data_IF_406204991578
#
_entry.id   IF_406204991578
#
_cell.length_a   1.000
_cell.length_b   1.000
_cell.length_c   1.000
_cell.angle_alpha   90.00
_cell.angle_beta   90.00
_cell.angle_gamma   90.00
#
_symmetry.space_group_name_H-M   'P 1'
#
loop_
_entity.id
_entity.type
_entity.pdbx_description
1 polymer ?
#
# COMPACT_ATOMS: atom_id res chain seq x y z
N UNK A 1 36.86 -8.85 -9.36
CA UNK A 1 35.72 -8.60 -8.49
C UNK A 1 34.89 -8.85 -9.85
N UNK A 2 35.08 -9.81 -10.73
CA UNK A 2 34.24 -10.92 -11.42
C UNK A 2 33.62 -12.02 -11.17
N UNK A 3 32.81 -11.76 -10.14
CA UNK A 3 32.54 -13.14 -9.50
C UNK A 3 31.27 -13.04 -9.62
N UNK A 4 30.35 -14.36 -10.66
CA UNK A 4 28.81 -14.36 -9.95
C UNK A 4 27.80 -13.76 -10.49
N UNK A 5 28.01 -13.48 -12.09
CA UNK A 5 27.18 -12.91 -13.17
C UNK A 5 26.12 -14.08 -13.38
N UNK A 6 25.34 -14.89 -11.90
CA UNK A 6 24.64 -16.01 -11.73
C UNK A 6 23.32 -15.87 -12.95
N UNK A 7 23.33 -15.86 -14.11
CA UNK A 7 22.71 -15.79 -15.12
C UNK A 7 20.91 -15.82 -15.02
N UNK A 8 20.74 -14.48 -14.80
CA UNK A 8 18.84 -15.14 -13.99
C UNK A 8 18.42 -15.36 -15.04
N UNK A 9 17.55 -16.33 -15.07
CA UNK A 9 16.23 -17.33 -15.72
C UNK A 9 15.85 -16.17 -16.66
N UNK A 10 15.01 -16.08 -17.74
CA UNK A 10 14.03 -15.02 -18.49
C UNK A 10 13.15 -14.79 -17.17
N UNK A 11 12.32 -15.90 -16.28
CA UNK A 11 11.67 -15.82 -15.31
C UNK A 11 11.67 -15.08 -14.17
N UNK A 12 13.09 -14.93 -13.99
CA UNK A 12 13.73 -14.33 -12.53
C UNK A 12 14.23 -12.74 -13.07
N UNK A 13 14.48 -12.42 -14.15
CA UNK A 13 14.67 -11.31 -14.38
C UNK A 13 13.04 -10.48 -14.96
N UNK A 14 12.27 -10.97 -15.63
CA UNK A 14 11.26 -10.24 -15.37
C UNK A 14 9.86 -10.31 -13.92
N UNK A 15 10.39 -11.41 -13.09
CA UNK A 15 9.85 -11.23 -11.80
C UNK A 15 10.79 -9.62 -11.01
N UNK A 16 12.25 -9.68 -11.17
CA UNK A 16 12.97 -8.22 -10.79
C UNK A 16 12.52 -7.38 -11.21
N UNK A 17 12.03 -7.27 -12.62
CA UNK A 17 11.56 -6.01 -13.12
C UNK A 17 10.36 -5.89 -13.02
N UNK A 18 9.14 -6.63 -12.87
CA UNK A 18 8.10 -6.18 -12.07
C UNK A 18 8.17 -6.29 -10.43
N UNK A 19 8.78 -6.30 -9.70
CA UNK A 19 8.97 -6.04 -8.36
C UNK A 19 9.79 -4.59 -8.16
N UNK A 20 11.19 -4.53 -9.15
CA UNK A 20 11.64 -3.44 -9.32
C UNK A 20 10.77 -1.57 -9.47
N UNK A 21 9.58 -2.17 -10.45
CA UNK A 21 8.81 -1.23 -10.76
C UNK A 21 7.93 -0.92 -9.89
N UNK A 22 7.14 -2.12 -9.00
CA UNK A 22 6.38 -1.78 -7.70
C UNK A 22 7.08 -1.18 -6.56
N UNK A 23 8.32 -1.49 -6.51
CA UNK A 23 8.86 -0.13 -5.24
C UNK A 23 9.10 1.18 -5.95
N UNK A 24 9.61 1.60 -7.48
CA UNK A 24 9.48 2.74 -8.15
C UNK A 24 8.32 3.46 -7.85
N UNK A 25 7.10 2.77 -7.79
CA UNK A 25 6.05 3.79 -8.32
C UNK A 25 5.70 3.53 -6.73
N UNK A 26 5.56 3.11 -5.40
CA UNK A 26 5.87 3.16 -4.17
C UNK A 26 6.37 4.34 -4.06
N UNK A 27 7.93 4.63 -3.93
CA UNK A 27 8.62 5.88 -3.85
C UNK A 27 8.20 7.30 -4.21
N UNK A 28 7.56 6.96 -5.84
CA UNK A 28 7.28 7.72 -6.31
C UNK A 28 5.96 8.26 -5.67
N UNK A 29 4.90 7.38 -5.67
CA UNK A 29 3.82 7.96 -4.91
C UNK A 29 3.73 8.58 -3.61
N UNK A 30 4.70 7.74 -3.07
CA UNK A 30 4.95 8.52 -1.39
C UNK A 30 5.64 9.83 -1.81
N UNK A 31 6.57 10.15 -2.38
CA UNK A 31 6.56 11.68 -2.16
C UNK A 31 5.87 12.66 -2.87
N UNK A 32 5.10 11.95 -4.22
CA UNK A 32 3.57 12.80 -4.39
C UNK A 32 2.61 13.30 -3.40
N UNK A 33 2.12 11.90 -2.53
CA UNK A 33 1.04 12.10 -1.93
C UNK A 33 1.46 12.88 -0.25
N UNK A 34 2.81 12.29 -0.33
CA UNK A 34 3.38 13.78 1.14
C UNK A 34 3.79 14.78 0.42
N UNK A 35 4.19 15.16 -0.75
CA UNK A 35 4.61 16.54 -1.31
C UNK A 35 3.14 17.32 -1.84
N UNK A 36 2.12 16.58 -1.99
CA UNK A 36 1.57 17.43 -2.43
C UNK A 36 0.22 17.59 -1.04
N UNK A 37 0.42 16.76 0.04
CA UNK A 37 -0.66 16.93 0.93
C UNK A 37 0.60 17.88 1.79
N UNK A 38 1.59 18.02 1.92
CA UNK A 38 2.42 18.88 2.75
C UNK A 38 2.45 20.61 2.03
N UNK A 39 2.50 20.65 0.86
CA UNK A 39 2.03 21.79 -0.24
C UNK A 39 0.93 22.51 -0.08
N UNK A 40 -0.50 21.90 0.15
CA UNK A 40 -1.77 22.02 -0.16
C UNK A 40 -1.86 22.48 1.82
N UNK A 41 -1.53 21.91 3.03
CA UNK A 41 -1.38 22.51 3.78
C UNK A 41 -0.83 23.52 4.63
N UNK A 42 0.76 23.24 3.73
CA UNK A 42 1.43 25.03 4.15
C UNK A 42 1.04 26.22 3.31
N UNK A 43 0.16 26.23 2.00
CA UNK A 43 -0.74 27.26 1.39
C UNK A 43 -2.17 26.88 2.65
N UNK A 44 -3.00 26.16 3.03
CA UNK A 44 -3.75 26.34 3.97
C UNK A 44 -3.34 27.65 4.95
N UNK A 45 -2.22 27.36 5.66
CA UNK A 45 -1.45 27.91 6.73
C UNK A 45 -1.49 29.45 6.29
N UNK A 46 -0.58 29.51 5.19
CA UNK A 46 0.03 30.98 4.75
C UNK A 46 -1.56 32.14 4.98
N UNK A 47 -2.41 31.14 4.19
CA UNK A 47 -3.60 32.04 3.45
C UNK A 47 -4.77 32.23 5.03
N UNK A 48 -4.04 31.72 6.05
CA UNK A 48 -5.44 31.49 7.63
C UNK A 48 -6.54 31.07 7.04
N UNK A 49 -6.60 30.04 6.27
CA UNK A 49 -8.20 28.80 5.97
C UNK A 49 -8.16 28.03 6.61
N UNK A 50 -8.22 27.93 8.38
CA UNK A 50 -8.44 26.46 8.68
C UNK A 50 -9.41 25.79 7.74
N UNK A 51 -10.51 26.24 7.41
CA UNK A 51 -11.19 25.14 6.46
C UNK A 51 -10.36 24.59 5.72
N UNK A 52 -9.69 25.13 5.00
CA UNK A 52 -8.90 23.77 3.70
C UNK A 52 -8.17 23.44 4.76
N UNK A 53 -7.48 23.57 5.43
CA UNK A 53 -6.29 22.47 6.53
C UNK A 53 -7.27 21.32 6.71
N UNK A 54 -8.86 21.41 7.12
CA UNK A 54 -9.14 20.23 7.51
C UNK A 54 -10.06 19.32 6.66
N UNK A 55 -9.98 20.43 5.49
CA UNK A 55 -10.94 19.84 4.23
C UNK A 55 -9.68 18.66 3.46
N UNK A 56 -8.25 19.18 3.59
CA UNK A 56 -7.01 18.34 2.98
C UNK A 56 -7.28 17.01 3.76
N UNK A 57 -7.00 17.67 5.17
CA UNK A 57 -6.92 16.24 5.76
C UNK A 57 -7.89 15.02 5.45
N UNK A 58 -9.36 15.63 5.56
CA UNK A 58 -10.52 14.75 5.53
C UNK A 58 -10.34 14.32 4.06
N UNK A 59 -10.15 14.57 3.33
CA UNK A 59 -10.09 14.25 1.87
C UNK A 59 -9.22 13.05 1.62
N UNK A 60 -7.49 13.21 2.34
CA UNK A 60 -6.74 12.09 2.72
C UNK A 60 -7.39 10.84 3.71
N UNK A 61 -8.13 11.23 4.47
CA UNK A 61 -8.42 10.28 5.59
C UNK A 61 -9.06 9.58 4.81
N UNK A 62 -10.28 10.16 3.74
CA UNK A 62 -11.26 9.41 3.02
C UNK A 62 -10.80 8.46 1.90
N UNK A 63 -9.95 9.23 1.38
CA UNK A 63 -9.06 7.90 0.51
C UNK A 63 -8.53 6.78 1.05
N UNK A 64 -7.61 7.37 1.97
CA UNK A 64 -7.02 5.90 2.84
C UNK A 64 -8.18 4.74 3.42
N UNK A 65 -9.39 5.42 3.84
CA UNK A 65 -10.33 4.67 3.96
C UNK A 65 -11.16 3.61 3.02
N UNK A 66 -10.82 4.63 2.00
CA UNK A 66 -11.64 4.30 0.70
C UNK A 66 -11.12 3.21 -0.30
N UNK A 67 -9.87 3.44 0.03
CA UNK A 67 -8.62 2.27 -0.67
C UNK A 67 -8.43 1.22 -0.31
N UNK A 68 -8.22 1.46 1.37
CA UNK A 68 -7.87 0.08 1.96
C UNK A 68 -9.49 -0.80 2.66
N UNK A 69 -10.71 -0.58 2.44
CA UNK A 69 -12.08 -0.85 2.55
C UNK A 69 -12.24 -1.43 1.11
N UNK A 70 -11.86 -1.29 -0.35
CA UNK A 70 -11.78 -1.24 -1.37
C UNK A 70 -10.91 -2.65 -1.57
N UNK A 71 -9.60 -2.77 -1.09
CA UNK A 71 -8.40 -3.36 -0.94
C UNK A 71 -9.23 -4.67 0.09
N UNK A 72 -9.63 -5.11 0.99
CA UNK A 72 -10.29 -5.66 2.00
C UNK A 72 -11.29 -6.52 1.76
N UNK A 73 -12.52 -5.58 1.34
CA UNK A 73 -13.73 -5.88 0.31
C UNK A 73 -13.04 -7.03 -1.35
N UNK A 74 -12.16 -6.32 -1.95
CA UNK A 74 -11.51 -7.23 -2.92
C UNK A 74 -10.96 -8.53 -2.61
N UNK A 75 -10.12 -8.45 -1.23
CA UNK A 75 -9.93 -9.60 -1.14
C UNK A 75 -10.07 -10.34 0.16
N UNK A 76 -11.64 -10.15 0.27
CA UNK A 76 -12.38 -11.04 1.29
C UNK A 76 -12.48 -11.15 2.52
N UNK A 77 -11.68 -9.79 3.06
CA UNK A 77 -10.96 -9.59 4.27
C UNK A 77 -9.74 -10.54 4.48
N UNK A 78 -8.72 -10.78 3.53
CA UNK A 78 -7.46 -11.62 3.70
C UNK A 78 -7.99 -13.10 3.73
N UNK A 79 -9.44 -13.31 4.05
CA UNK A 79 -9.43 -15.03 4.99
C UNK A 79 -8.51 -15.96 4.23
N UNK A 80 -8.58 -15.74 3.17
CA UNK A 80 -7.54 -17.12 2.36
C UNK A 80 -6.21 -16.97 2.30
N UNK A 81 -5.32 -15.73 2.39
CA UNK A 81 -4.07 -16.04 3.00
C UNK A 81 -3.55 -16.38 3.79
N UNK A 82 -2.16 -16.99 3.55
CA UNK A 82 -1.58 -18.06 4.34
C UNK A 82 -2.21 -19.17 4.56
N UNK A 83 -3.63 -19.53 4.24
CA UNK A 83 -4.38 -20.84 4.16
C UNK A 83 -3.25 -21.98 3.64
N UNK A 84 -3.23 -22.98 4.05
CA UNK A 84 -2.25 -24.29 3.48
C UNK A 84 -3.89 -25.25 3.23
N UNK A 85 -3.59 -26.80 2.16
CA UNK A 85 -4.67 -27.18 1.88
C UNK A 85 -5.28 -28.20 3.08
N UNK A 86 -4.23 -28.54 4.09
CA UNK A 86 -4.90 -29.01 5.32
C UNK A 86 -5.74 -28.54 5.95
N UNK A 87 -5.47 -26.79 6.16
CA UNK A 87 -6.71 -26.45 7.02
C UNK A 87 -7.82 -26.46 6.20
N UNK A 88 -8.52 -26.39 4.67
CA UNK A 88 -9.33 -27.04 4.26
C UNK A 88 -10.35 -27.89 4.57
N UNK A 89 -11.61 -28.31 4.13
CA UNK A 89 -12.59 -28.71 4.13
C UNK A 89 -11.96 -30.58 3.96
N UNK A 90 -12.12 -31.74 4.83
CA UNK A 90 -11.89 -32.48 4.19
C UNK A 90 -12.89 -33.32 3.05
N UNK A 91 -13.77 -32.84 3.09
CA UNK A 91 -14.85 -33.26 2.34
C UNK A 91 -14.50 -32.59 0.84
N UNK A 92 -13.59 -31.70 0.73
CA UNK A 92 -13.10 -30.73 -0.76
C UNK A 92 -12.21 -31.78 -1.28
N UNK A 93 -12.39 -32.04 -2.50
CA UNK A 93 -11.50 -32.76 -4.00
C UNK A 93 -9.84 -31.78 -3.74
N UNK A 94 -9.39 -31.88 -3.78
CA UNK A 94 -7.40 -31.53 -4.22
C UNK A 94 -7.89 -30.55 -5.36
N UNK A 95 -8.61 -30.97 -6.18
CA UNK A 95 -9.27 -29.57 -7.42
C UNK A 95 -9.82 -28.21 -6.31
N UNK A 96 -10.61 -28.79 -5.88
CA UNK A 96 -11.19 -27.90 -5.31
C UNK A 96 -10.54 -26.67 -4.48
N UNK A 97 -9.61 -27.69 -3.39
CA UNK A 97 -9.02 -26.84 -2.98
C UNK A 97 -7.75 -26.30 -3.13
N UNK A 98 -7.21 -26.58 -4.60
CA UNK A 98 -6.00 -26.11 -5.92
C UNK A 98 -6.77 -24.54 -6.27
N UNK A 99 -8.01 -24.88 -6.34
CA UNK A 99 -8.90 -23.65 -7.35
C UNK A 99 -9.40 -22.20 -6.39
N UNK A 100 -9.75 -22.95 -4.61
CA UNK A 100 -9.92 -21.89 -3.82
C UNK A 100 -8.86 -20.90 -3.53
N UNK A 101 -7.41 -21.63 -3.27
CA UNK A 101 -6.10 -21.13 -3.14
C UNK A 101 -5.96 -20.38 -4.12
N UNK A 102 -5.81 -21.12 -5.40
CA UNK A 102 -5.48 -19.79 -6.68
C UNK A 102 -6.03 -18.87 -6.64
N UNK A 103 -7.77 -18.74 -6.43
CA UNK A 103 -8.36 -17.74 -6.61
C UNK A 103 -8.04 -16.64 -5.15
N UNK A 104 -7.73 -17.00 -4.27
CA UNK A 104 -6.86 -16.05 -3.29
C UNK A 104 -5.71 -15.32 -3.64
N UNK A 105 -4.65 -16.45 -4.23
CA UNK A 105 -3.45 -15.47 -4.80
C UNK A 105 -3.43 -14.30 -5.62
N UNK A 106 -4.57 -15.20 -6.83
CA UNK A 106 -4.68 -13.76 -7.78
C UNK A 106 -5.43 -12.95 -7.70
N UNK A 107 -6.23 -12.90 -6.33
CA UNK A 107 -6.98 -11.76 -5.72
C UNK A 107 -5.82 -10.89 -5.40
N UNK A 108 -4.99 -11.33 -4.34
CA UNK A 108 -3.63 -10.30 -3.92
C UNK A 108 -2.73 -10.25 -4.93
N UNK A 109 -2.41 -10.75 -6.21
CA UNK A 109 -1.63 -10.65 -6.54
C UNK A 109 -2.48 -8.87 -7.86
N UNK A 110 -3.58 -9.60 -8.01
CA UNK A 110 -4.04 -8.37 -8.93
C UNK A 110 -4.75 -6.98 -7.89
N UNK A 111 -4.70 -7.20 -6.39
CA UNK A 111 -4.96 -5.49 -5.73
C UNK A 111 -3.69 -5.27 -5.41
N UNK A 112 -2.39 -5.73 -5.54
CA UNK A 112 -1.13 -5.08 -5.43
C UNK A 112 -1.10 -3.66 -5.64
N UNK A 113 -1.88 -3.19 -6.60
CA UNK A 113 -1.32 -2.07 -7.32
C UNK A 113 -2.08 -0.99 -6.13
N UNK A 114 -3.18 -1.32 -5.18
CA UNK A 114 -3.96 -0.60 -4.33
C UNK A 114 -2.86 -0.39 -3.33
N UNK A 115 -1.59 -1.46 -2.95
CA UNK A 115 -0.58 -0.80 -1.80
C UNK A 115 0.34 0.34 -2.34
N UNK A 116 0.34 0.37 -4.01
CA UNK A 116 1.69 1.68 -3.74
C UNK A 116 0.41 2.89 -3.92
N UNK A 117 -0.71 2.78 -2.78
CA UNK A 117 -1.67 3.77 -2.89
C UNK A 117 -1.87 3.91 -1.65
N UNK A 118 -1.91 3.23 -0.94
CA UNK A 118 -2.79 2.82 0.31
C UNK A 118 -1.20 3.42 1.37
N UNK A 119 -0.22 2.75 1.04
CA UNK A 119 0.61 3.05 1.76
C UNK A 119 1.61 4.44 1.91
N UNK A 120 1.67 4.61 0.78
CA UNK A 120 2.21 6.53 1.03
C UNK A 120 0.91 7.18 1.72
N UNK A 121 -0.48 7.03 1.45
CA UNK A 121 -1.57 7.73 2.21
C UNK A 121 -1.15 7.73 4.06
N UNK A 122 -1.11 6.33 4.33
CA UNK A 122 -0.53 5.86 5.64
C UNK A 122 0.53 6.66 6.35
N UNK A 123 1.79 6.31 5.38
CA UNK A 123 3.07 7.21 5.51
C UNK A 123 2.59 8.62 5.86
N UNK A 124 2.10 9.57 5.22
CA UNK A 124 1.72 10.84 5.09
C UNK A 124 1.01 11.23 6.25
N UNK A 125 0.21 10.16 6.83
CA UNK A 125 0.05 10.71 7.93
C UNK A 125 0.63 10.12 9.40
N UNK A 126 1.56 9.13 8.79
CA UNK A 126 2.44 9.28 9.81
C UNK A 126 3.53 10.04 10.28
N UNK A 127 4.18 10.53 9.27
CA UNK A 127 4.87 11.91 9.16
C UNK A 127 4.23 13.11 10.15
N UNK A 128 3.19 13.22 9.50
CA UNK A 128 2.26 14.33 10.25
C UNK A 128 2.07 14.21 11.56
N UNK A 129 1.79 12.97 11.74
CA UNK A 129 1.49 12.59 13.19
C UNK A 129 2.65 12.76 14.24
N UNK A 130 3.95 12.33 13.81
CA UNK A 130 5.20 12.55 14.06
C UNK A 130 5.70 14.21 14.76
N UNK A 131 5.44 14.48 13.67
CA UNK A 131 5.80 16.31 13.67
C UNK A 131 4.67 16.99 14.57
N UNK A 132 3.67 16.38 14.70
CA UNK A 132 2.82 17.44 15.78
C UNK A 132 3.28 16.66 17.04
N UNK A 133 3.50 15.31 17.57
CA UNK A 133 3.89 14.72 18.58
C UNK A 133 5.22 14.91 19.55
N UNK A 134 5.95 15.05 18.13
CA UNK A 134 7.51 14.62 18.45
C UNK A 134 8.13 16.28 18.17
N UNK A 135 7.93 16.97 17.47
CA UNK A 135 8.74 18.26 16.67
C UNK A 135 8.08 19.42 17.61
N UNK A 136 6.69 19.59 17.17
CA UNK A 136 5.62 20.96 17.88
C UNK A 136 5.53 20.36 19.13
N UNK A 137 5.70 19.44 19.95
CA UNK A 137 5.94 19.36 20.79
C UNK A 137 7.40 19.29 21.92
N UNK A 138 8.51 19.24 21.26
CA UNK A 138 9.73 19.34 21.94
C UNK A 138 10.07 20.95 21.42
N UNK A 139 9.44 21.62 20.15
CA UNK A 139 9.87 23.48 20.16
C UNK A 139 9.16 24.58 20.71
N UNK A 140 7.99 23.43 21.73
CA UNK A 140 7.41 24.90 22.70
C UNK A 140 7.62 24.59 24.42
#
# INVERSE_FOLDING_TARGET
MKEKEKSLTPEELVKRRRTRRHIFLLILNTVLFFGVYQALLYYAAVTDQTFWSFAVMLFYLLLTLGFTLGYLIYNRFLYRKGLTPEQLPTAWSEQQKADFLADGNRRLERSKWMMTIILPLILTFLFDAIDLFFIDSFLR
#
